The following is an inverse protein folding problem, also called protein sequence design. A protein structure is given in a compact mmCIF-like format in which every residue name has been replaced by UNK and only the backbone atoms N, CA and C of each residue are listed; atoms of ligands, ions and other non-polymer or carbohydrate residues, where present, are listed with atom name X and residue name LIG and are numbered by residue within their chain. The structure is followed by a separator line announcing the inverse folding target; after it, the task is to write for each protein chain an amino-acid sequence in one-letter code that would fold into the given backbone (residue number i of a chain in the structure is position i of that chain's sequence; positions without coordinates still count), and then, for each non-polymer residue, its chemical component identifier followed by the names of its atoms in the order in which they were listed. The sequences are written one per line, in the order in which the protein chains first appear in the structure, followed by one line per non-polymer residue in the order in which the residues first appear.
data_IF_341292137272
#
_entry.id   IF_341292137272
#
_cell.length_a   1.000
_cell.length_b   1.000
_cell.length_c   1.000
_cell.angle_alpha   90.00
_cell.angle_beta   90.00
_cell.angle_gamma   90.00
#
_symmetry.space_group_name_H-M   'P 1'
#
loop_
_entity.id
_entity.type
_entity.pdbx_description
1 polymer ?
#
# COMPACT_ATOMS: atom_id res chain seq x y z
N UNK A 1 17.07 -26.89 -25.74
CA UNK A 1 16.82 -27.41 -24.99
C UNK A 1 15.87 -28.76 -25.64
N UNK A 2 14.99 -28.26 -26.30
CA UNK A 2 14.13 -29.19 -26.80
C UNK A 2 14.74 -30.39 -28.11
N UNK A 3 15.43 -30.04 -28.80
CA UNK A 3 16.37 -30.88 -29.14
C UNK A 3 16.96 -32.29 -28.75
N UNK A 4 17.52 -31.71 -27.67
CA UNK A 4 17.71 -32.48 -26.42
C UNK A 4 17.19 -33.53 -25.72
N UNK A 5 15.97 -33.03 -25.37
CA UNK A 5 14.75 -33.58 -24.84
C UNK A 5 14.35 -34.92 -26.02
N UNK A 6 13.90 -34.31 -27.08
CA UNK A 6 13.22 -35.10 -28.13
C UNK A 6 14.45 -36.57 -28.66
N UNK A 7 15.99 -36.12 -28.51
CA UNK A 7 16.60 -37.26 -28.89
C UNK A 7 16.51 -38.26 -27.06
N UNK A 8 16.49 -37.64 -26.16
CA UNK A 8 16.28 -38.50 -25.06
C UNK A 8 15.42 -39.46 -25.09
N UNK A 9 14.27 -38.60 -25.40
CA UNK A 9 12.46 -39.46 -25.13
C UNK A 9 12.74 -40.35 -26.59
N UNK A 10 13.55 -40.28 -27.99
CA UNK A 10 13.76 -41.20 -28.95
C UNK A 10 14.51 -42.34 -28.31
N UNK A 11 15.52 -42.18 -27.44
CA UNK A 11 16.60 -42.99 -26.74
C UNK A 11 15.79 -43.91 -25.81
N UNK A 12 14.55 -42.77 -25.29
CA UNK A 12 13.81 -44.36 -24.41
C UNK A 12 13.25 -45.14 -24.85
N UNK A 13 12.39 -44.46 -25.98
CA UNK A 13 11.48 -45.27 -26.72
C UNK A 13 12.33 -46.67 -27.44
N UNK A 14 13.17 -46.37 -27.69
CA UNK A 14 14.11 -47.40 -28.23
C UNK A 14 14.44 -48.46 -27.14
N UNK A 15 14.80 -48.08 -25.99
CA UNK A 15 15.24 -48.69 -25.31
C UNK A 15 14.25 -49.64 -24.05
N UNK A 16 13.21 -49.32 -24.05
CA UNK A 16 11.53 -49.62 -23.24
C UNK A 16 11.57 -50.81 -23.67
N UNK A 17 11.60 -51.13 -25.44
CA UNK A 17 10.95 -52.87 -25.93
C UNK A 17 11.43 -53.53 -25.52
N UNK A 18 12.96 -53.21 -25.24
CA UNK A 18 13.96 -54.79 -25.15
C UNK A 18 13.80 -55.79 -24.29
N UNK A 19 13.34 -56.89 -25.19
CA UNK A 19 12.91 -58.05 -24.26
C UNK A 19 13.87 -58.62 -23.44
N UNK A 20 13.44 -59.35 -22.39
CA UNK A 20 14.19 -60.25 -21.36
C UNK A 20 14.97 -61.49 -21.89
N UNK A 21 14.98 -61.63 -23.19
CA UNK A 21 15.46 -62.43 -23.30
C UNK A 21 16.72 -62.37 -24.37
N UNK A 22 16.79 -60.35 -24.43
CA UNK A 22 17.90 -60.04 -25.44
C UNK A 22 18.94 -59.96 -24.35
N UNK A 23 20.37 -60.16 -25.29
CA UNK A 23 20.83 -59.90 -24.62
C UNK A 23 21.99 -58.80 -23.99
N UNK A 24 21.23 -57.48 -24.55
CA UNK A 24 21.02 -56.28 -24.04
C UNK A 24 20.29 -55.83 -22.81
N UNK A 25 19.11 -56.62 -22.85
CA UNK A 25 18.38 -56.39 -21.88
C UNK A 25 18.70 -55.59 -20.36
N UNK A 26 20.00 -55.95 -20.12
CA UNK A 26 20.05 -55.81 -18.48
C UNK A 26 20.91 -54.59 -18.65
N UNK A 27 21.74 -54.47 -19.50
CA UNK A 27 21.85 -52.71 -20.07
C UNK A 27 21.11 -51.98 -20.08
N UNK A 28 19.93 -51.96 -20.81
CA UNK A 28 18.76 -51.38 -21.30
C UNK A 28 18.32 -51.08 -20.05
N UNK A 29 18.05 -51.82 -19.18
CA UNK A 29 17.47 -51.53 -17.58
C UNK A 29 18.19 -50.45 -16.76
N UNK A 30 19.85 -50.67 -16.68
CA UNK A 30 20.32 -49.90 -16.23
C UNK A 30 20.74 -48.96 -16.23
N UNK A 31 20.43 -47.94 -17.88
CA UNK A 31 20.85 -46.89 -17.86
C UNK A 31 19.05 -46.22 -18.18
N UNK A 32 18.26 -46.78 -18.36
CA UNK A 32 16.62 -46.34 -18.52
C UNK A 32 16.66 -45.25 -17.56
N UNK A 33 16.79 -45.55 -16.21
CA UNK A 33 15.98 -44.58 -15.12
C UNK A 33 17.09 -43.28 -15.31
N UNK A 34 18.19 -43.38 -15.58
CA UNK A 34 19.17 -42.36 -15.72
C UNK A 34 18.19 -41.12 -17.43
N UNK A 35 17.93 -41.73 -17.88
CA UNK A 35 17.53 -41.31 -18.93
C UNK A 35 16.87 -40.56 -18.57
N UNK A 36 15.54 -40.85 -18.26
CA UNK A 36 13.98 -40.57 -17.88
C UNK A 36 14.03 -39.53 -16.58
N UNK A 37 15.43 -39.35 -16.00
CA UNK A 37 15.46 -38.49 -14.57
C UNK A 37 16.30 -37.29 -15.48
N UNK A 38 16.88 -37.90 -16.65
CA UNK A 38 17.31 -36.34 -17.36
C UNK A 38 16.24 -35.87 -18.07
N UNK A 39 15.63 -36.39 -18.54
CA UNK A 39 14.29 -35.71 -19.48
C UNK A 39 13.30 -35.17 -18.46
N UNK A 40 12.89 -35.78 -17.10
CA UNK A 40 12.43 -34.94 -15.98
C UNK A 40 13.32 -33.58 -15.48
N UNK A 41 14.24 -33.77 -15.19
CA UNK A 41 15.06 -32.57 -15.40
C UNK A 41 15.06 -31.44 -16.12
N UNK A 42 15.07 -32.02 -17.61
CA UNK A 42 14.72 -30.84 -18.66
C UNK A 42 13.26 -30.05 -18.49
N UNK A 43 12.38 -30.92 -18.26
CA UNK A 43 10.88 -30.50 -17.86
C UNK A 43 10.70 -29.58 -17.06
N UNK A 44 11.77 -29.73 -16.08
CA UNK A 44 11.57 -29.05 -14.76
C UNK A 44 11.99 -27.34 -15.17
N UNK A 45 13.06 -27.39 -15.64
CA UNK A 45 13.55 -26.09 -16.29
C UNK A 45 13.21 -25.27 -17.53
N UNK A 46 12.12 -26.62 -17.98
CA UNK A 46 11.69 -25.76 -19.32
C UNK A 46 9.65 -25.39 -18.65
N UNK A 47 9.66 -25.94 -17.97
CA UNK A 47 8.35 -25.28 -16.59
C UNK A 47 8.66 -24.29 -16.12
N UNK A 48 9.92 -24.05 -15.58
CA UNK A 48 10.37 -22.55 -14.71
C UNK A 48 10.76 -21.35 -16.07
N UNK A 49 11.51 -21.93 -16.86
CA UNK A 49 11.71 -20.76 -17.86
C UNK A 49 10.11 -20.05 -18.33
N UNK A 50 9.03 -20.88 -18.74
CA UNK A 50 8.03 -20.64 -19.53
C UNK A 50 7.10 -19.56 -17.71
N UNK A 51 7.32 -20.19 -16.95
CA UNK A 51 6.44 -19.44 -15.78
C UNK A 51 7.36 -18.00 -16.12
N UNK A 52 8.77 -17.94 -15.39
CA UNK A 52 9.64 -17.02 -15.52
C UNK A 52 9.17 -16.06 -16.29
N UNK A 53 9.65 -16.24 -17.38
CA UNK A 53 9.25 -15.34 -19.02
C UNK A 53 7.50 -14.92 -18.98
N UNK A 54 6.67 -15.82 -18.32
CA UNK A 54 5.07 -15.20 -18.21
C UNK A 54 5.45 -14.01 -16.82
N UNK A 55 5.80 -14.61 -16.16
CA UNK A 55 6.01 -13.36 -14.70
C UNK A 55 6.81 -12.37 -15.38
N UNK A 56 8.22 -11.88 -15.97
CA UNK A 56 8.42 -11.29 -16.66
C UNK A 56 7.59 -10.30 -17.76
N UNK A 57 7.22 -11.22 -18.64
CA UNK A 57 6.27 -10.05 -19.49
C UNK A 57 4.71 -9.43 -18.34
N UNK A 58 4.00 -9.96 -17.66
CA UNK A 58 3.08 -9.46 -16.58
C UNK A 58 2.89 -8.10 -16.07
N UNK A 59 5.01 -8.14 -15.39
CA UNK A 59 5.56 -7.45 -14.77
C UNK A 59 5.99 -6.13 -15.62
N UNK A 60 5.80 -5.77 -17.19
CA UNK A 60 5.90 -4.85 -17.63
C UNK A 60 4.89 -3.89 -17.75
N UNK A 61 4.97 -2.20 -17.77
CA UNK A 61 4.19 -1.41 -18.48
C UNK A 61 3.82 -1.31 -16.88
N UNK A 62 4.26 -1.23 -15.41
CA UNK A 62 3.54 -0.71 -14.40
C UNK A 62 2.55 0.65 -14.56
N UNK A 63 2.46 1.24 -13.51
CA UNK A 63 1.53 0.69 -12.49
C UNK A 63 0.65 -0.83 -12.81
N UNK A 64 0.26 -1.44 -11.58
CA UNK A 64 -0.68 -2.36 -11.60
C UNK A 64 -1.30 -2.82 -10.20
N UNK A 65 -2.45 -3.17 -10.11
CA UNK A 65 -3.16 -3.44 -8.81
C UNK A 65 -2.36 -4.19 -7.97
N UNK A 66 -2.80 -4.74 -7.17
CA UNK A 66 -1.87 -5.37 -5.88
C UNK A 66 -2.23 -6.87 -6.22
N UNK A 67 -3.63 -7.03 -7.04
CA UNK A 67 -4.06 -8.28 -7.32
C UNK A 67 -3.00 -8.99 -8.18
N UNK A 68 -2.75 -8.05 -9.20
CA UNK A 68 -1.69 -8.47 -10.23
C UNK A 68 -0.59 -9.24 -9.69
N UNK A 69 0.46 -8.32 -9.11
CA UNK A 69 1.54 -8.18 -8.58
C UNK A 69 1.76 -9.93 -7.97
N UNK A 70 0.73 -9.77 -6.50
CA UNK A 70 1.00 -11.40 -5.96
C UNK A 70 0.37 -11.96 -7.38
N UNK A 71 -0.10 -12.77 -8.35
CA UNK A 71 -0.57 -13.11 -9.45
C UNK A 71 1.50 -13.41 -9.77
N UNK A 72 1.74 -12.37 -10.13
CA UNK A 72 3.25 -12.58 -10.41
C UNK A 72 4.25 -12.92 -9.83
N UNK A 73 3.96 -12.44 -7.77
CA UNK A 73 5.14 -13.25 -7.22
C UNK A 73 4.79 -15.00 -7.32
N UNK A 74 3.38 -15.28 -7.49
CA UNK A 74 3.09 -17.02 -7.77
C UNK A 74 3.81 -17.39 -8.96
N UNK A 75 3.63 -17.01 -10.04
CA UNK A 75 4.30 -17.34 -11.41
C UNK A 75 6.04 -17.43 -10.49
N UNK A 76 6.70 -16.71 -10.03
CA UNK A 76 7.77 -16.40 -9.45
C UNK A 76 8.30 -17.69 -8.95
N UNK A 77 7.52 -17.71 -7.54
CA UNK A 77 7.16 -18.93 -6.74
C UNK A 77 7.46 -20.37 -7.40
N UNK A 78 6.58 -21.13 -8.61
CA UNK A 78 5.92 -21.85 -9.34
C UNK A 78 7.40 -22.21 -9.92
N UNK A 79 7.84 -20.85 -10.57
CA UNK A 79 9.14 -21.00 -11.37
C UNK A 79 10.14 -21.42 -10.55
N UNK A 80 10.40 -21.08 -9.35
CA UNK A 80 11.58 -21.61 -8.51
C UNK A 80 11.70 -22.52 -7.82
N UNK A 81 9.99 -23.14 -7.29
CA UNK A 81 9.46 -24.38 -7.15
C UNK A 81 10.43 -25.84 -8.69
N UNK A 82 9.94 -25.20 -9.35
CA UNK A 82 10.48 -26.56 -10.49
C UNK A 82 11.72 -26.53 -10.31
N UNK A 83 12.71 -25.58 -10.59
CA UNK A 83 13.89 -25.41 -10.31
C UNK A 83 14.26 -26.35 -9.09
N UNK A 84 13.96 -26.07 -7.90
CA UNK A 84 13.90 -26.99 -6.77
C UNK A 84 14.12 -28.35 -6.69
N UNK A 85 13.15 -28.57 -7.83
CA UNK A 85 12.66 -30.19 -8.51
C UNK A 85 13.80 -31.09 -9.12
N UNK A 86 14.86 -30.28 -9.92
CA UNK A 86 15.72 -30.85 -10.97
C UNK A 86 16.70 -31.53 -9.78
N UNK A 87 17.11 -32.90 -9.64
CA UNK A 87 17.85 -33.93 -9.51
C UNK A 87 18.89 -32.99 -8.86
N UNK A 88 20.16 -33.81 -7.71
CA UNK A 88 21.17 -32.94 -7.28
C UNK A 88 22.31 -33.37 -8.23
N UNK A 89 22.28 -34.88 -8.54
CA UNK A 89 22.89 -35.82 -9.77
C UNK A 89 22.58 -35.31 -11.39
N UNK A 90 21.82 -34.35 -11.39
CA UNK A 90 21.61 -33.83 -12.95
C UNK A 90 22.38 -33.31 -13.63
N UNK A 91 22.68 -33.12 -14.83
CA UNK A 91 23.91 -32.34 -15.58
C UNK A 91 23.33 -30.71 -15.51
N UNK A 92 22.21 -30.81 -15.25
CA UNK A 92 21.64 -29.40 -15.32
C UNK A 92 21.82 -28.74 -13.93
N UNK A 93 21.88 -29.42 -13.15
CA UNK A 93 21.54 -29.11 -11.42
C UNK A 93 22.24 -27.30 -11.13
N UNK A 94 23.66 -27.48 -11.64
CA UNK A 94 24.30 -26.24 -11.61
C UNK A 94 23.37 -24.68 -12.43
N UNK A 95 23.32 -25.63 -13.36
CA UNK A 95 22.44 -24.06 -14.09
C UNK A 95 20.93 -23.54 -13.55
N UNK A 96 20.40 -25.08 -13.01
CA UNK A 96 19.19 -24.77 -12.03
C UNK A 96 19.35 -23.75 -10.83
N UNK A 97 20.20 -24.09 -10.38
CA UNK A 97 20.68 -23.52 -8.90
C UNK A 97 20.99 -21.73 -9.34
N UNK A 98 21.86 -21.24 -10.22
CA UNK A 98 21.84 -20.05 -10.80
C UNK A 98 20.92 -19.71 -10.81
N UNK A 99 19.48 -20.20 -11.74
CA UNK A 99 17.79 -19.40 -11.93
C UNK A 99 17.39 -19.53 -11.13
N UNK A 100 17.34 -20.47 -10.14
CA UNK A 100 16.73 -20.84 -8.24
C UNK A 100 16.82 -19.07 -7.76
N UNK A 101 18.24 -18.92 -8.01
CA UNK A 101 18.42 -17.81 -6.95
C UNK A 101 18.05 -16.43 -7.72
N UNK A 102 18.31 -16.19 -8.96
CA UNK A 102 17.42 -15.55 -9.95
C UNK A 102 16.20 -15.36 -9.47
N UNK A 103 15.41 -16.48 -9.96
CA UNK A 103 13.92 -16.46 -9.77
C UNK A 103 13.74 -15.55 -8.00
N UNK A 104 14.34 -16.10 -6.96
CA UNK A 104 13.93 -16.15 -5.79
C UNK A 104 14.04 -14.34 -5.69
N UNK A 105 15.38 -13.64 -6.19
CA UNK A 105 15.65 -12.60 -6.26
C UNK A 105 14.36 -11.45 -6.81
N UNK A 106 14.29 -12.15 -7.83
CA UNK A 106 12.99 -11.15 -8.73
C UNK A 106 11.57 -11.75 -7.79
N UNK A 107 11.72 -12.23 -7.30
CA UNK A 107 10.08 -12.73 -6.11
C UNK A 107 10.28 -12.04 -5.31
N UNK A 108 11.11 -11.55 -4.49
CA UNK A 108 11.55 -10.52 -3.84
C UNK A 108 11.47 -8.78 -4.13
N UNK A 109 12.00 -9.01 -5.20
CA UNK A 109 11.53 -7.82 -5.76
C UNK A 109 9.86 -7.25 -5.81
N UNK A 110 8.91 -8.30 -6.37
CA UNK A 110 7.93 -8.03 -6.74
C UNK A 110 7.02 -7.86 -5.30
N UNK A 111 7.84 -8.63 -4.28
CA UNK A 111 6.89 -8.39 -2.80
C UNK A 111 7.22 -7.34 -2.25
N UNK A 112 7.62 -6.29 -2.42
CA UNK A 112 8.37 -5.16 -1.59
C UNK A 112 7.46 -4.35 -2.96
N UNK A 113 7.03 -4.62 -3.92
CA UNK A 113 6.01 -3.37 -4.88
C UNK A 113 4.92 -3.91 -4.35
N UNK A 114 4.16 -5.38 -4.07
CA UNK A 114 2.81 -5.25 -2.91
C UNK A 114 3.32 -4.33 -1.83
N UNK A 115 3.59 -4.57 -1.48
CA UNK A 115 3.88 -4.09 -0.33
C UNK A 115 3.88 -2.25 -0.22
N UNK A 116 4.24 -1.86 -1.30
CA UNK A 116 4.51 -0.22 -1.75
C UNK A 116 2.92 -0.15 -2.27
N UNK A 117 2.25 -0.59 -3.40
CA UNK A 117 1.00 -0.71 -3.93
C UNK A 117 -0.24 -1.18 -2.93
N UNK A 118 0.01 -2.02 -1.71
CA UNK A 118 -1.10 -2.35 -0.85
C UNK A 118 -1.11 -0.98 -0.01
N UNK A 119 0.31 -0.50 0.43
CA UNK A 119 0.17 0.59 1.23
C UNK A 119 -0.12 2.11 0.53
N UNK A 120 0.00 2.54 -0.91
CA UNK A 120 -0.34 3.35 -1.36
C UNK A 120 -2.15 3.25 -1.91
N UNK A 121 -3.00 2.34 -1.56
CA UNK A 121 -4.12 2.21 -1.95
C UNK A 121 -4.82 2.01 -0.72
N UNK A 122 -4.24 1.38 0.72
CA UNK A 122 -4.76 2.28 2.12
C UNK A 122 -4.44 3.89 2.36
N UNK A 123 -3.74 4.42 1.89
CA UNK A 123 -3.37 5.60 1.80
C UNK A 123 -4.80 6.46 1.08
N UNK A 124 -5.03 6.34 0.25
CA UNK A 124 -6.28 6.66 -1.11
C UNK A 124 -7.13 6.94 -0.42
N UNK A 125 -7.37 5.11 0.45
CA UNK A 125 -9.04 4.73 0.70
C UNK A 125 -9.12 6.20 1.85
N UNK A 126 -7.64 5.81 2.91
CA UNK A 126 -8.00 6.81 4.09
C UNK A 126 -7.79 8.57 3.92
N UNK A 127 -6.85 9.14 2.52
CA UNK A 127 -7.03 9.81 2.42
C UNK A 127 -8.87 10.63 1.93
N UNK A 128 -9.62 9.92 1.03
CA UNK A 128 -10.82 9.57 0.87
C UNK A 128 -11.80 9.66 2.19
N UNK A 129 -11.88 9.04 2.56
CA UNK A 129 -12.52 9.16 4.27
C UNK A 129 -12.31 10.11 5.03
N UNK A 130 -11.09 10.62 5.04
CA UNK A 130 -10.93 11.88 6.01
C UNK A 130 -11.48 12.88 5.05
N UNK A 131 -11.63 13.38 3.89
CA UNK A 131 -12.50 14.37 3.52
C UNK A 131 -13.54 14.10 3.42
N UNK A 132 -14.03 13.12 3.57
CA UNK A 132 -15.99 13.29 3.58
C UNK A 132 -16.04 13.20 5.03
N UNK A 133 -15.20 12.68 6.26
CA UNK A 133 -15.33 13.24 7.56
C UNK A 133 -15.06 14.79 7.76
N UNK A 134 -14.05 15.09 7.07
CA UNK A 134 -14.10 16.72 6.67
C UNK A 134 -15.30 17.71 6.68
N UNK A 135 -15.81 16.85 5.35
CA UNK A 135 -17.13 17.35 4.58
C UNK A 135 -18.03 17.68 5.91
N UNK A 136 -18.76 16.39 6.46
CA UNK A 136 -19.84 15.89 7.32
C UNK A 136 -19.11 17.11 8.72
N UNK A 137 -18.49 17.27 9.64
CA UNK A 137 -17.73 18.20 10.34
C UNK A 137 -17.81 19.18 9.84
N UNK A 138 -17.60 20.15 8.60
CA UNK A 138 -17.74 21.48 8.22
C UNK A 138 -19.53 21.58 8.06
N UNK A 139 -20.13 20.89 7.44
CA UNK A 139 -21.16 20.45 7.54
C UNK A 139 -22.29 21.23 8.48
N UNK A 140 -21.82 20.65 9.96
CA UNK A 140 -22.61 20.57 11.07
C UNK A 140 -21.59 21.06 12.10
N UNK A 141 -20.47 21.84 11.93
CA UNK A 141 -20.00 22.56 12.39
C UNK A 141 -20.91 23.71 13.58
N UNK A 142 -20.89 24.24 14.50
CA UNK A 142 -21.31 25.59 15.23
C UNK A 142 -20.45 25.79 16.34
N UNK A 143 -19.16 25.53 16.46
CA UNK A 143 -18.26 25.70 17.57
C UNK A 143 -16.46 25.93 16.78
N UNK A 144 -15.95 26.97 17.33
CA UNK A 144 -14.71 26.79 16.77
C UNK A 144 -13.75 25.62 16.87
N UNK A 145 -13.75 24.74 17.45
CA UNK A 145 -13.85 23.04 18.08
C UNK A 145 -14.18 22.34 17.26
N UNK A 146 -15.77 22.50 16.62
CA UNK A 146 -16.37 21.87 14.98
C UNK A 146 -15.26 22.01 13.94
N UNK A 147 -15.00 23.33 14.07
CA UNK A 147 -14.22 23.79 12.64
C UNK A 147 -12.95 23.84 12.57
N UNK A 148 -11.71 22.99 13.74
CA UNK A 148 -10.18 22.60 14.30
C UNK A 148 -10.72 21.37 13.61
N UNK A 149 -11.85 20.62 14.48
CA UNK A 149 -12.08 19.36 13.83
C UNK A 149 -12.02 18.83 12.49
N UNK A 150 -12.76 19.92 11.53
CA UNK A 150 -13.65 19.97 10.60
C UNK A 150 -11.70 19.89 9.32
N UNK A 151 -10.64 20.78 9.93
CA UNK A 151 -9.53 21.00 9.37
C UNK A 151 -8.40 19.88 9.70
N UNK A 152 -8.44 19.68 10.77
CA UNK A 152 -7.76 18.58 11.07
C UNK A 152 -8.37 16.83 10.05
N UNK A 153 -9.44 16.83 9.45
CA UNK A 153 -9.75 15.45 8.93
C UNK A 153 -9.16 15.87 7.20
N UNK A 154 -9.46 17.36 6.94
CA UNK A 154 -9.18 18.02 5.31
C UNK A 154 -7.46 17.92 5.58
N UNK A 155 -6.49 17.99 6.78
CA UNK A 155 -5.04 18.22 6.42
C UNK A 155 -4.65 16.56 6.28
N UNK A 156 -5.27 15.82 7.29
CA UNK A 156 -5.06 14.28 6.84
C UNK A 156 -5.30 13.98 5.47
N UNK A 157 -6.45 13.98 4.82
CA UNK A 157 -6.88 13.46 3.56
C UNK A 157 -5.49 14.64 2.66
N UNK A 158 -5.17 15.75 2.51
CA UNK A 158 -4.29 16.27 1.57
C UNK A 158 -2.65 15.66 1.98
N UNK A 159 -2.51 15.45 3.25
CA UNK A 159 -1.18 14.84 3.61
C UNK A 159 -1.26 12.97 3.06
N UNK A 160 -2.39 12.39 3.03
CA UNK A 160 -3.02 10.95 2.76
C UNK A 160 -2.60 11.25 1.10
N UNK A 161 -3.19 11.95 0.34
CA UNK A 161 -2.95 12.09 -0.95
C UNK A 161 -1.31 12.16 -1.45
N UNK A 162 -0.88 13.58 -0.97
CA UNK A 162 0.48 13.74 -1.18
C UNK A 162 1.70 12.78 -0.65
N UNK A 163 1.42 12.00 0.06
CA UNK A 163 2.89 10.99 0.54
C UNK A 163 2.55 9.44 -0.36
N UNK A 164 1.25 9.62 -1.45
CA UNK A 164 1.32 8.28 -2.85
C UNK A 164 2.16 8.85 -3.30
N UNK A 165 3.08 7.51 -3.21
CA UNK A 165 4.52 7.48 -3.75
C UNK A 165 3.94 7.31 -5.44
N UNK A 166 5.09 7.88 -6.58
CA UNK A 166 5.09 7.71 -7.68
C UNK A 166 5.27 6.33 -8.24
N UNK A 167 4.53 6.06 -9.13
CA UNK A 167 4.39 4.23 -9.73
C UNK A 167 4.22 3.48 -9.25
N UNK A 168 2.83 3.72 -8.26
CA UNK A 168 1.61 3.10 -7.70
C UNK A 168 0.33 3.04 -8.39
N UNK A 169 -0.43 2.09 -8.28
CA UNK A 169 -1.57 2.58 -9.31
C UNK A 169 -2.58 3.83 -8.61
N UNK A 170 -2.28 3.57 -7.38
CA UNK A 170 -2.99 4.91 -6.73
C UNK A 170 -2.61 6.22 -7.16
N UNK A 171 -1.41 6.19 -7.86
CA UNK A 171 -1.05 7.61 -7.94
C UNK A 171 -1.43 8.38 -8.35
N UNK A 172 -2.30 8.09 -9.80
CA UNK A 172 -2.77 8.98 -10.77
C UNK A 172 -3.99 9.52 -10.22
N UNK A 173 -5.42 8.36 -9.01
CA UNK A 173 -5.89 8.91 -8.78
C UNK A 173 -5.81 10.45 -7.55
N UNK A 174 -4.45 9.94 -6.93
CA UNK A 174 -4.19 11.02 -5.81
C UNK A 174 -4.07 12.38 -6.12
N UNK A 175 -2.89 12.25 -7.70
CA UNK A 175 -2.69 13.98 -8.34
C UNK A 175 -3.95 14.30 -8.92
N UNK A 176 -5.01 13.58 -9.53
CA UNK A 176 -6.03 13.94 -10.18
C UNK A 176 -6.99 14.92 -8.87
N UNK A 177 -6.93 14.43 -7.39
CA UNK A 177 -7.72 14.83 -6.68
C UNK A 177 -6.95 16.01 -5.48
N UNK A 178 -5.83 15.46 -5.49
CA UNK A 178 -5.05 16.78 -4.87
C UNK A 178 -5.57 18.12 -4.71
N UNK A 179 -5.59 18.64 -5.98
CA UNK A 179 -6.39 19.81 -6.50
C UNK A 179 -7.57 20.13 -5.48
N UNK A 180 -8.55 19.87 -5.67
CA UNK A 180 -9.70 20.04 -5.27
C UNK A 180 -9.66 19.77 -3.88
N UNK A 181 -8.94 18.52 -3.38
CA UNK A 181 -8.48 18.00 -1.83
C UNK A 181 -8.09 19.80 -1.01
N UNK A 182 -6.85 20.82 -1.87
CA UNK A 182 -6.24 21.59 -1.43
C UNK A 182 -6.94 22.73 -1.20
N UNK A 183 -7.65 22.96 -2.29
CA UNK A 183 -8.84 24.30 -2.75
C UNK A 183 -9.73 23.90 -1.02
N UNK A 184 -10.56 22.51 -1.28
CA UNK A 184 -11.14 22.29 0.34
C UNK A 184 -10.84 23.18 1.39
N UNK A 185 -9.51 22.29 1.54
CA UNK A 185 -8.46 22.39 2.65
C UNK A 185 -8.81 23.71 3.05
N UNK A 186 -8.18 24.69 2.04
CA UNK A 186 -8.17 26.36 2.21
C UNK A 186 -9.20 26.97 2.70
N UNK A 187 -10.75 26.71 2.19
CA UNK A 187 -11.57 26.91 2.54
C UNK A 187 -12.16 27.05 3.69
N UNK A 188 -11.84 25.93 4.86
CA UNK A 188 -11.95 25.35 5.29
C UNK A 188 -10.69 25.89 6.78
N UNK A 189 -9.50 25.89 6.13
CA UNK A 189 -8.72 26.79 7.38
C UNK A 189 -9.20 28.09 7.13
N UNK A 190 -9.48 28.69 5.93
CA UNK A 190 -9.72 30.13 6.08
C UNK A 190 -11.45 30.60 7.38
N UNK A 191 -12.40 29.39 7.02
CA UNK A 191 -13.45 29.82 8.17
C UNK A 191 -13.45 29.37 9.64
N UNK A 192 -12.02 28.35 9.65
CA UNK A 192 -11.57 28.32 11.06
C UNK A 192 -10.84 29.65 11.82
N UNK A 193 -10.18 30.21 11.06
CA UNK A 193 -9.35 31.37 10.98
C UNK A 193 -10.68 32.35 11.31
N UNK A 194 -11.61 32.61 10.92
CA UNK A 194 -12.53 33.73 11.12
C UNK A 194 -13.25 33.32 12.31
N UNK A 195 -13.61 31.49 12.97
CA UNK A 195 -14.32 31.49 14.14
C UNK A 195 -13.08 31.78 15.34
N UNK A 196 -12.01 31.45 15.03
CA UNK A 196 -10.82 31.93 16.25
C UNK A 196 -11.12 33.13 16.24
N UNK A 197 -11.35 33.95 15.33
CA UNK A 197 -11.35 35.54 15.65
C UNK A 197 -12.28 35.76 16.64
N UNK A 198 -13.78 35.47 15.44
CA UNK A 198 -15.20 35.41 16.38
C UNK A 198 -14.93 35.48 18.20
N UNK A 199 -14.34 33.79 18.39
CA UNK A 199 -14.54 33.58 19.44
C UNK A 199 -13.02 34.69 20.36
N UNK A 200 -12.52 35.37 20.14
CA UNK A 200 -11.61 35.67 20.65
C UNK A 200 -12.76 37.18 20.74
N UNK A 201 -12.80 37.95 19.92
CA UNK A 201 -13.72 39.28 20.13
C UNK A 201 -14.57 38.88 21.04
N UNK A 202 -15.16 38.19 21.46
CA UNK A 202 -16.31 37.64 22.00
C UNK A 202 -16.09 37.23 23.02
N UNK A 203 -15.28 36.83 23.67
CA UNK A 203 -14.55 36.57 25.25
C UNK A 203 -13.69 38.04 25.62
N UNK A 204 -13.41 38.83 24.73
CA UNK A 204 -13.18 40.56 25.21
C UNK A 204 -14.40 41.33 25.38
N UNK A 205 -15.20 40.90 24.29
CA UNK A 205 -16.13 41.97 24.56
C UNK A 205 -17.05 41.66 26.05
N UNK A 206 -17.30 40.02 26.35
CA UNK A 206 -17.86 39.59 27.13
C UNK A 206 -16.64 40.23 29.08
N UNK A 207 -15.25 40.37 28.72
CA UNK A 207 -14.70 40.73 29.84
C UNK A 207 -14.78 41.98 30.32
N UNK A 208 -15.10 42.68 28.91
CA UNK A 208 -15.12 44.16 29.23
C UNK A 208 -16.55 44.21 29.51
N UNK A 209 -17.52 43.49 29.43
CA UNK A 209 -18.86 44.17 29.72
C UNK A 209 -18.98 43.75 31.10
N UNK A 210 -18.13 42.68 31.38
CA UNK A 210 -18.19 42.07 33.26
C UNK A 210 -17.88 43.66 34.10
N UNK A 211 -16.84 43.71 33.60
CA UNK A 211 -15.73 45.01 34.08
C UNK A 211 -16.61 46.22 34.22
N UNK A 212 -17.38 46.37 33.10
CA UNK A 212 -18.06 48.02 33.67
C UNK A 212 -19.55 47.94 34.38
N UNK A 213 -19.71 46.15 34.42
CA UNK A 213 -21.23 46.16 35.27
C UNK A 213 -20.26 45.80 37.05
N UNK A 214 -19.58 45.50 36.99
CA UNK A 214 -18.41 45.74 38.41
C UNK A 214 -18.29 47.31 38.97
N UNK A 215 -17.98 47.74 37.74
CA UNK A 215 -17.51 49.01 38.04
C UNK A 215 -18.95 50.37 38.57
N UNK A 216 -19.88 49.60 37.66
CA UNK A 216 -21.10 50.46 37.81
C UNK A 216 -21.49 50.30 39.69
N UNK A 217 -21.82 48.78 40.06
CA UNK A 217 -21.73 48.46 41.09
C UNK A 217 -21.17 49.30 42.76
N UNK A 218 -20.02 48.96 42.01
CA UNK A 218 -18.44 49.74 43.01
C UNK A 218 -19.32 51.33 43.21
N UNK A 219 -19.67 51.75 42.01
CA UNK A 219 -20.52 53.51 42.05
C UNK A 219 -21.35 53.71 43.09
N UNK A 220 -22.42 52.31 42.57
CA UNK A 220 -23.58 52.19 43.16
C UNK A 220 -23.13 52.43 45.03
N UNK A 221 -22.42 51.63 45.07
CA UNK A 221 -22.47 51.61 46.54
C UNK A 221 -21.54 52.53 47.12
N UNK A 222 -20.72 53.69 46.64
CA UNK A 222 -19.99 54.23 47.20
C UNK A 222 -21.13 55.43 47.11
N UNK A 223 -21.59 55.71 46.33
CA UNK A 223 -23.27 56.84 46.69
C UNK A 223 -23.90 56.31 47.77
N UNK A 224 -24.31 55.29 47.97
CA UNK A 224 -25.03 54.54 48.76
C UNK A 224 -24.64 54.71 50.42
N UNK A 225 -23.32 54.30 50.08
CA UNK A 225 -21.92 54.67 51.66
C UNK A 225 -22.40 56.35 52.12
N UNK A 226 -22.09 57.22 51.21
CA UNK A 226 -22.19 58.16 51.38
C UNK A 226 -23.16 59.24 51.85
N UNK A 227 -24.40 58.60 51.18
CA UNK A 227 -25.83 59.18 51.31
C UNK A 227 -26.00 58.62 52.97
N UNK A 228 -25.70 57.52 53.56
CA UNK A 228 -26.01 57.18 54.55
C UNK A 228 -25.42 57.39 55.91
N UNK A 229 -24.13 58.52 55.38
CA UNK A 229 -23.39 58.90 56.40
C UNK A 229 -24.12 60.46 56.86
N UNK A 230 -24.36 60.94 55.50
CA UNK A 230 -25.34 62.10 55.82
C UNK A 230 -26.26 62.17 56.49
N UNK A 231 -27.44 61.37 55.97
CA UNK A 231 -28.83 60.81 57.07
C UNK A 231 -28.43 60.88 58.70
N UNK A 232 -27.10 59.88 58.76
CA UNK A 232 -26.82 59.97 60.09
C UNK A 232 -26.37 60.34 61.42
N UNK A 233 -25.81 61.79 60.55
CA UNK A 233 -25.24 62.81 60.97
C UNK A 233 -26.40 63.97 61.31
N UNK A 234 -27.04 64.02 61.22
CA UNK A 234 -28.60 64.56 61.24
C UNK A 234 -29.35 63.97 61.95
#
# INVERSE_FOLDING_TARGET
MQASQAQLNRSIQLLKPIPVWSPYHAQAQEILPAYENQISALDQITEAQALAYQAALDSQNPPHAVSTWQDIAEKWRAAANALSNVPADSPVREFADRKLVEYRTNRATILVRIEAEAKAEMSLRQAQQAATLGNKQAEAAQSLADWENALASWEAAVDGLSQIPQGTNAHSEAQENLPDYLKRLEEVRDRTQQERSASQELSKAKQLAANAEQAAREDQWTISAESWKTHSAS
#
